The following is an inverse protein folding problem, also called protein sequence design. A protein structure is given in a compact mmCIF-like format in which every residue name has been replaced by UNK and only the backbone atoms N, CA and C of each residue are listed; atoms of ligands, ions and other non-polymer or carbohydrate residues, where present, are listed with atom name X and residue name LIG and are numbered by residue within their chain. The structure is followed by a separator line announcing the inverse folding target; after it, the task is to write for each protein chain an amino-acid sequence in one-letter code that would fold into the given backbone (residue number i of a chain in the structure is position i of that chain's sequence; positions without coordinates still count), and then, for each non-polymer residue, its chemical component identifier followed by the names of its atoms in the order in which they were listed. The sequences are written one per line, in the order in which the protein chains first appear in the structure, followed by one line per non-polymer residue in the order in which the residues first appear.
data_IF_259990536568
#
_entry.id   IF_259990536568
#
_cell.length_a   1.000
_cell.length_b   1.000
_cell.length_c   1.000
_cell.angle_alpha   90.00
_cell.angle_beta   90.00
_cell.angle_gamma   90.00
#
_symmetry.space_group_name_H-M   'P 1'
#
loop_
_entity.id
_entity.type
_entity.pdbx_description
1 polymer ?
#
# COMPACT_ATOMS: atom_id res chain seq x y z
N UNK A 1 -51.80 -15.25 -52.54
CA UNK A 1 -51.82 -16.23 -51.89
C UNK A 1 -50.48 -17.19 -51.93
N UNK A 2 -49.15 -17.69 -51.37
CA UNK A 2 -48.24 -18.91 -51.44
C UNK A 2 -46.92 -18.03 -50.96
N UNK A 3 -46.46 -18.45 -49.34
CA UNK A 3 -45.76 -17.90 -48.82
C UNK A 3 -45.06 -19.44 -48.66
N UNK A 4 -43.46 -18.95 -48.58
CA UNK A 4 -42.29 -19.46 -47.94
C UNK A 4 -41.35 -20.88 -48.12
N UNK A 5 -40.15 -20.83 -48.29
CA UNK A 5 -39.89 -21.68 -47.99
C UNK A 5 -37.68 -21.48 -48.20
N UNK A 6 -37.45 -21.00 -47.35
CA UNK A 6 -36.18 -20.46 -47.33
C UNK A 6 -35.11 -21.28 -46.17
N UNK A 7 -34.68 -21.75 -46.14
CA UNK A 7 -34.26 -23.03 -45.03
C UNK A 7 -32.76 -22.50 -44.89
N UNK A 8 -33.18 -22.05 -43.83
CA UNK A 8 -31.43 -21.15 -42.46
C UNK A 8 -30.50 -22.51 -42.46
N UNK A 9 -29.38 -22.13 -43.14
CA UNK A 9 -28.08 -22.59 -42.86
C UNK A 9 -27.39 -22.04 -41.86
N UNK A 10 -27.28 -22.61 -40.50
CA UNK A 10 -26.64 -21.85 -39.15
C UNK A 10 -25.23 -21.44 -39.80
N UNK A 11 -24.80 -20.41 -39.45
CA UNK A 11 -23.27 -19.78 -39.61
C UNK A 11 -22.24 -20.57 -38.98
N UNK A 12 -21.10 -20.74 -39.81
CA UNK A 12 -19.94 -21.02 -39.16
C UNK A 12 -19.75 -20.85 -37.78
N UNK A 13 -20.00 -19.68 -36.94
CA UNK A 13 -19.59 -19.36 -35.42
C UNK A 13 -20.27 -20.17 -34.77
N UNK A 14 -21.60 -20.81 -35.36
CA UNK A 14 -22.55 -21.90 -34.29
C UNK A 14 -22.06 -22.61 -34.05
N UNK A 15 -21.03 -23.38 -34.98
CA UNK A 15 -20.74 -24.76 -35.13
C UNK A 15 -19.67 -25.10 -34.26
N UNK A 16 -18.44 -23.64 -33.07
CA UNK A 16 -17.74 -24.11 -32.37
C UNK A 16 -17.75 -24.19 -30.87
N UNK A 17 -19.39 -23.38 -30.40
CA UNK A 17 -19.75 -23.76 -29.10
C UNK A 17 -20.66 -24.68 -28.87
N UNK A 18 -20.32 -26.14 -28.54
CA UNK A 18 -21.13 -27.11 -27.91
C UNK A 18 -20.38 -26.81 -26.20
N UNK A 19 -21.46 -26.01 -25.53
CA UNK A 19 -21.14 -26.05 -24.15
C UNK A 19 -21.60 -27.08 -23.76
N UNK A 20 -21.53 -28.46 -23.39
CA UNK A 20 -22.38 -29.37 -22.52
C UNK A 20 -23.18 -28.72 -21.36
N UNK A 21 -24.55 -28.79 -21.34
CA UNK A 21 -25.49 -28.82 -20.47
C UNK A 21 -25.45 -30.02 -19.45
N UNK A 22 -25.10 -29.76 -18.18
CA UNK A 22 -25.86 -30.62 -17.21
C UNK A 22 -26.69 -30.80 -16.97
N UNK A 23 -27.35 -32.17 -17.41
CA UNK A 23 -28.47 -32.87 -17.14
C UNK A 23 -29.03 -32.72 -16.46
N UNK A 24 -30.34 -31.81 -15.46
CA UNK A 24 -31.29 -32.03 -14.82
C UNK A 24 -32.18 -33.12 -14.67
N UNK A 25 -31.90 -33.90 -13.33
CA UNK A 25 -33.01 -34.95 -12.99
C UNK A 25 -34.69 -34.37 -12.74
N UNK A 26 -35.31 -35.15 -13.80
CA UNK A 26 -36.66 -35.33 -13.55
C UNK A 26 -37.19 -35.57 -12.33
N UNK A 27 -37.84 -34.75 -11.01
CA UNK A 27 -38.44 -35.13 -10.29
C UNK A 27 -40.07 -34.91 -10.70
N UNK A 28 -40.81 -35.86 -10.37
CA UNK A 28 -42.53 -36.11 -10.60
C UNK A 28 -43.00 -35.49 -10.09
N UNK A 29 -44.51 -35.13 -10.24
CA UNK A 29 -45.43 -33.65 -9.43
C UNK A 29 -46.39 -34.73 -8.28
N UNK A 30 -46.39 -34.10 -7.59
CA UNK A 30 -47.48 -34.42 -6.30
C UNK A 30 -48.24 -32.75 -6.78
N UNK A 31 -49.75 -32.81 -6.72
CA UNK A 31 -50.71 -32.21 -6.88
C UNK A 31 -51.61 -32.59 -5.18
N UNK A 32 -52.21 -31.59 -4.37
CA UNK A 32 -52.20 -31.06 -3.36
C UNK A 32 -53.73 -31.55 -2.33
N UNK A 33 -53.56 -31.12 -1.34
CA UNK A 33 -54.77 -31.19 0.15
C UNK A 33 -55.20 -30.32 0.70
N UNK A 34 -55.78 -29.62 0.28
CA UNK A 34 -57.03 -28.25 0.80
C UNK A 34 -57.44 -28.81 2.52
N UNK A 35 -57.83 -28.22 3.77
CA UNK A 35 -58.52 -27.29 3.94
C UNK A 35 -58.45 -26.52 4.98
N UNK A 36 -58.51 -25.38 5.12
CA UNK A 36 -59.27 -24.54 6.21
C UNK A 36 -59.88 -25.29 7.43
N UNK A 37 -59.67 -24.08 8.68
CA UNK A 37 -59.92 -22.24 8.73
C UNK A 37 -59.83 -21.94 10.36
N UNK A 38 -59.62 -20.74 10.41
CA UNK A 38 -60.48 -20.01 10.97
C UNK A 38 -59.54 -20.05 12.23
N UNK A 39 -59.07 -18.23 13.44
CA UNK A 39 -59.41 -17.18 13.12
C UNK A 39 -58.59 -16.13 14.14
N UNK A 40 -58.84 -14.69 13.30
CA UNK A 40 -58.71 -13.49 14.24
C UNK A 40 -57.51 -13.22 15.39
N UNK A 41 -56.84 -11.91 15.44
CA UNK A 41 -57.21 -10.96 14.95
C UNK A 41 -55.95 -10.25 15.49
N UNK A 42 -55.64 -8.47 15.09
CA UNK A 42 -55.48 -7.24 15.34
C UNK A 42 -54.14 -7.00 16.59
N UNK A 43 -53.10 -6.15 16.11
CA UNK A 43 -53.35 -5.02 16.22
C UNK A 43 -51.77 -4.17 15.86
N UNK A 44 -52.52 -2.76 15.43
CA UNK A 44 -51.35 -1.78 14.72
C UNK A 44 -50.38 -1.11 15.76
N UNK A 45 -49.39 -0.50 14.92
CA UNK A 45 -49.02 1.05 15.02
C UNK A 45 -47.60 1.00 14.40
N UNK A 46 -47.58 1.39 13.19
CA UNK A 46 -46.54 2.62 12.49
C UNK A 46 -46.76 3.60 13.10
N UNK A 47 -45.62 4.32 13.17
CA UNK A 47 -45.52 5.88 13.68
C UNK A 47 -44.42 6.56 12.52
N UNK A 48 -44.97 7.41 12.29
CA UNK A 48 -43.99 8.46 10.83
C UNK A 48 -43.87 9.76 11.55
N UNK A 49 -42.63 10.28 11.06
CA UNK A 49 -42.45 11.84 10.72
C UNK A 49 -42.08 12.94 12.22
N UNK A 50 -40.90 13.32 12.64
CA UNK A 50 -40.20 14.94 12.12
C UNK A 50 -41.54 15.77 12.33
N UNK A 51 -41.48 16.86 12.79
CA UNK A 51 -40.32 18.03 12.76
C UNK A 51 -39.95 19.08 14.31
N UNK A 52 -39.72 19.49 14.93
CA UNK A 52 -38.84 20.98 14.73
C UNK A 52 -37.53 21.53 15.95
N UNK A 53 -37.31 22.98 15.02
CA UNK A 53 -35.90 23.34 15.84
C UNK A 53 -35.99 24.29 17.00
N UNK A 54 -34.79 23.99 17.75
CA UNK A 54 -34.73 25.46 18.64
C UNK A 54 -32.97 25.59 18.92
N UNK A 55 -32.67 27.22 18.92
CA UNK A 55 -31.70 26.90 19.74
C UNK A 55 -31.39 27.25 21.18
N UNK A 56 -30.25 26.88 21.52
CA UNK A 56 -29.44 27.57 22.77
C UNK A 56 -28.06 27.68 22.79
N UNK A 57 -27.52 28.56 22.88
CA UNK A 57 -25.91 28.84 23.15
C UNK A 57 -26.25 28.87 24.85
N UNK A 58 -24.91 27.95 25.09
CA UNK A 58 -24.15 27.90 26.62
C UNK A 58 -22.83 28.27 26.63
N UNK A 59 -22.08 28.97 26.87
CA UNK A 59 -20.33 29.02 27.09
C UNK A 59 -20.01 27.74 28.08
N UNK A 60 -18.25 28.21 27.68
CA UNK A 60 -17.53 27.21 27.95
C UNK A 60 -17.03 27.52 29.60
N UNK A 61 -16.47 26.20 30.06
CA UNK A 61 -16.11 26.08 31.61
C UNK A 61 -15.06 25.03 31.57
N UNK A 62 -13.53 25.58 32.32
CA UNK A 62 -12.73 24.48 32.32
C UNK A 62 -12.53 23.14 32.30
N UNK A 63 -10.78 23.73 32.30
CA UNK A 63 -9.71 22.45 32.16
C UNK A 63 -9.66 22.18 33.61
N UNK A 64 -8.97 20.93 34.10
CA UNK A 64 -8.22 20.54 34.38
C UNK A 64 -7.24 19.23 33.69
N UNK A 65 -5.95 19.57 33.38
CA UNK A 65 -4.79 20.03 33.59
C UNK A 65 -4.08 18.33 34.34
N UNK A 66 -2.85 17.90 33.06
CA UNK A 66 -1.54 17.91 33.57
C UNK A 66 -1.18 16.52 34.36
N UNK A 67 -0.71 15.93 34.18
CA UNK A 67 0.46 14.53 34.95
C UNK A 67 1.96 14.90 34.92
N UNK A 68 2.12 15.46 36.06
CA UNK A 68 3.64 15.65 35.91
C UNK A 68 4.44 14.70 36.93
N UNK A 69 5.34 14.51 36.40
CA UNK A 69 6.11 12.82 37.48
C UNK A 69 6.96 13.70 38.45
N UNK A 70 6.60 13.16 39.59
CA UNK A 70 7.98 13.71 40.59
C UNK A 70 8.83 13.11 40.58
N UNK A 71 10.32 13.25 40.83
CA UNK A 71 11.32 13.25 41.21
C UNK A 71 11.77 13.10 42.50
N UNK A 72 12.59 12.10 42.98
CA UNK A 72 12.97 11.34 44.03
C UNK A 72 14.42 10.70 43.92
N UNK A 73 15.19 10.95 44.59
CA UNK A 73 16.63 10.43 44.62
C UNK A 73 16.71 9.80 45.43
N UNK A 74 18.13 8.88 45.09
CA UNK A 74 18.44 7.67 45.93
C UNK A 74 19.57 7.40 45.04
N UNK A 75 21.11 7.38 45.62
CA UNK A 75 21.69 7.23 45.66
C UNK A 75 22.68 5.67 46.08
N UNK A 76 22.99 4.82 45.21
CA UNK A 76 24.22 3.58 45.89
C UNK A 76 24.90 2.96 44.37
N UNK A 77 25.66 2.91 44.37
CA UNK A 77 26.95 2.39 43.14
C UNK A 77 27.35 1.14 43.35
N UNK A 78 27.57 1.13 41.41
CA UNK A 78 28.13 -0.56 40.92
C UNK A 78 26.89 -1.64 40.31
N UNK A 79 26.16 -1.54 39.59
CA UNK A 79 26.89 -2.28 38.70
C UNK A 79 27.17 -2.12 36.86
N UNK A 80 28.09 -2.26 35.91
CA UNK A 80 28.47 -2.38 34.96
C UNK A 80 26.96 -1.90 33.89
N UNK A 81 27.70 -0.24 33.32
CA UNK A 81 26.94 -0.24 32.08
C UNK A 81 27.21 -0.78 31.01
N UNK A 82 26.52 -1.83 30.53
CA UNK A 82 26.11 -2.25 29.41
C UNK A 82 24.83 -1.19 28.79
N UNK A 83 25.47 0.02 27.88
CA UNK A 83 24.64 0.80 27.18
C UNK A 83 23.48 0.44 26.20
N UNK A 84 22.65 -0.68 26.44
CA UNK A 84 21.95 -0.68 25.35
C UNK A 84 20.98 -0.02 25.82
N UNK A 85 21.02 1.55 25.05
CA UNK A 85 20.17 2.63 24.96
C UNK A 85 18.30 1.75 24.36
N UNK A 86 17.67 1.54 25.38
CA UNK A 86 16.67 1.15 25.24
C UNK A 86 16.07 2.05 24.45
N UNK A 87 16.15 1.82 22.97
CA UNK A 87 15.25 2.15 21.80
C UNK A 87 13.85 2.31 21.92
N UNK A 88 13.09 3.29 22.12
CA UNK A 88 11.56 3.29 22.50
C UNK A 88 11.11 2.81 21.54
N UNK A 89 10.04 1.85 21.55
CA UNK A 89 9.49 1.72 20.56
C UNK A 89 8.26 2.20 20.33
N UNK A 90 8.43 2.55 18.47
CA UNK A 90 7.58 3.23 17.94
C UNK A 90 5.99 3.23 17.66
N UNK A 91 5.72 2.29 18.08
CA UNK A 91 4.40 1.84 18.81
C UNK A 91 4.11 1.24 19.94
N UNK A 92 3.15 2.01 20.79
CA UNK A 92 2.61 1.52 21.99
C UNK A 92 2.14 -0.15 21.81
N UNK A 93 1.63 -1.07 23.40
CA UNK A 93 1.46 -1.96 23.31
C UNK A 93 0.30 -2.27 22.47
N UNK A 94 -0.68 -1.25 22.65
CA UNK A 94 -1.90 -1.18 22.29
C UNK A 94 -2.00 -1.25 20.60
N UNK A 95 -0.99 -0.48 19.71
CA UNK A 95 -1.48 -0.29 18.36
C UNK A 95 -0.67 -1.57 18.12
N UNK A 96 0.14 -2.33 18.43
CA UNK A 96 0.83 -3.62 18.05
C UNK A 96 -0.40 -4.36 18.07
N UNK A 97 -0.97 -4.71 18.83
CA UNK A 97 -2.37 -5.30 19.30
C UNK A 97 -3.36 -5.34 17.89
N UNK A 98 -3.92 -3.71 17.80
CA UNK A 98 -4.77 -2.98 17.17
C UNK A 98 -4.12 -3.82 15.56
N UNK A 99 -2.51 -3.44 15.01
CA UNK A 99 -2.14 -3.90 13.71
C UNK A 99 -2.48 -5.43 13.76
N UNK A 100 -2.27 -6.40 14.46
CA UNK A 100 -2.23 -8.21 14.50
C UNK A 100 -3.52 -8.53 13.59
N UNK A 101 -4.12 -7.91 15.34
CA UNK A 101 -5.84 -8.13 15.05
C UNK A 101 -6.60 -7.82 13.58
N UNK A 102 -6.21 -6.49 13.58
CA UNK A 102 -6.84 -5.53 11.88
C UNK A 102 -6.29 -6.55 10.61
N UNK A 103 -4.94 -6.93 11.25
CA UNK A 103 -4.02 -7.87 9.41
C UNK A 103 -4.59 -9.17 9.55
N UNK A 104 -4.68 -9.82 10.47
CA UNK A 104 -5.44 -10.96 10.76
C UNK A 104 -7.21 -11.54 10.54
N UNK A 105 -7.69 -10.23 10.76
CA UNK A 105 -9.11 -10.03 10.24
C UNK A 105 -9.06 -10.08 9.23
N UNK A 106 -8.39 -9.35 8.09
CA UNK A 106 -8.19 -8.63 6.50
C UNK A 106 -7.70 -9.85 5.76
N UNK A 107 -6.35 -10.80 6.25
CA UNK A 107 -6.20 -11.91 5.92
C UNK A 107 -7.15 -13.15 6.01
N UNK A 108 -8.14 -12.99 6.91
CA UNK A 108 -9.07 -14.20 7.20
C UNK A 108 -10.83 -14.37 6.50
N UNK A 109 -10.45 -13.10 6.08
CA UNK A 109 -11.91 -12.33 5.31
C UNK A 109 -12.14 -12.73 3.45
N UNK A 110 -10.64 -13.72 3.29
CA UNK A 110 -10.72 -13.71 1.72
C UNK A 110 -10.21 -12.44 0.74
N UNK A 111 -9.72 -11.80 1.76
CA UNK A 111 -9.01 -10.11 1.34
C UNK A 111 -7.81 -10.83 0.60
N UNK A 112 -7.77 -12.05 -0.09
CA UNK A 112 -6.54 -12.72 -0.70
C UNK A 112 -5.77 -12.13 -1.43
N UNK A 113 -6.17 -11.24 -1.90
CA UNK A 113 -5.35 -9.98 -2.99
C UNK A 113 -5.28 -8.82 -1.99
N UNK A 114 -5.06 -8.61 -1.15
CA UNK A 114 -4.90 -7.38 -0.31
C UNK A 114 -3.15 -6.94 -1.04
N UNK A 115 -2.41 -7.17 -0.94
CA UNK A 115 -1.15 -6.59 -2.19
C UNK A 115 -1.46 -6.39 -3.13
N UNK A 116 -2.42 -7.15 -4.14
CA UNK A 116 -2.79 -6.69 -5.54
C UNK A 116 -3.54 -5.21 -5.61
N UNK A 117 -4.66 -5.54 -4.18
CA UNK A 117 -5.46 -4.25 -4.16
C UNK A 117 -4.61 -3.01 -3.78
N UNK A 118 -3.74 -2.67 -2.73
CA UNK A 118 -2.79 -2.19 -2.64
C UNK A 118 -1.99 -1.63 -3.91
N UNK A 119 -0.89 -2.59 -4.55
CA UNK A 119 -0.18 -1.89 -5.65
C UNK A 119 -1.46 -1.66 -7.29
N UNK A 120 -2.70 -1.98 -7.09
CA UNK A 120 -3.25 -1.43 -8.43
C UNK A 120 -3.68 -0.03 -7.79
N UNK A 121 -4.27 0.24 -6.58
CA UNK A 121 -4.32 1.20 -6.19
C UNK A 121 -3.00 2.39 -6.38
N UNK A 122 -1.38 2.11 -5.92
CA UNK A 122 -0.80 2.93 -6.45
C UNK A 122 -0.19 2.65 -7.96
N UNK A 123 -0.72 1.63 -9.03
CA UNK A 123 -0.60 2.00 -10.26
C UNK A 123 -1.53 2.59 -10.88
N UNK A 124 -2.75 2.95 -9.61
CA UNK A 124 -3.97 4.30 -10.39
C UNK A 124 -3.41 5.49 -10.28
N UNK A 125 -2.84 5.38 -8.80
CA UNK A 125 -2.63 6.67 -8.58
C UNK A 125 -1.67 7.53 -9.06
N UNK A 126 -0.56 6.74 -9.16
CA UNK A 126 0.90 7.13 -10.32
C UNK A 126 1.11 6.24 -11.36
N UNK A 127 0.31 6.49 -12.68
CA UNK A 127 0.73 5.47 -13.70
C UNK A 127 2.33 5.03 -14.31
N UNK A 128 2.53 6.22 -13.96
CA UNK A 128 4.40 5.83 -14.36
C UNK A 128 5.20 5.19 -13.66
N UNK A 129 4.67 4.46 -12.47
CA UNK A 129 5.21 3.39 -11.90
C UNK A 129 5.28 2.08 -12.91
N UNK A 130 3.85 2.10 -14.22
CA UNK A 130 4.29 0.80 -14.62
C UNK A 130 5.05 0.70 -15.30
N UNK A 131 5.83 1.87 -15.71
CA UNK A 131 6.90 1.53 -16.86
C UNK A 131 8.04 0.86 -15.97
N UNK A 132 8.34 1.61 -14.51
CA UNK A 132 9.66 0.23 -13.82
C UNK A 132 9.39 -0.75 -13.91
N UNK A 133 7.83 -1.38 -13.83
CA UNK A 133 7.64 -2.94 -14.01
C UNK A 133 7.82 -3.66 -16.03
N UNK A 134 7.68 -2.83 -16.78
CA UNK A 134 7.45 -2.74 -18.27
C UNK A 134 6.19 -3.00 -18.21
N UNK A 135 4.60 -2.21 -17.69
CA UNK A 135 3.53 -2.75 -17.62
C UNK A 135 2.78 -1.40 -18.18
N UNK A 136 3.61 -0.30 -18.87
CA UNK A 136 2.82 0.41 -19.44
C UNK A 136 1.59 0.79 -20.66
N UNK A 137 2.22 -0.37 -20.94
CA UNK A 137 1.08 -0.74 -22.53
C UNK A 137 -0.12 -1.48 -22.23
N UNK A 138 -0.20 -2.21 -20.86
CA UNK A 138 -0.94 -2.85 -20.03
C UNK A 138 -2.41 -1.96 -19.65
N UNK A 139 -3.16 -2.42 -20.41
CA UNK A 139 -4.77 -1.51 -19.93
C UNK A 139 -4.98 -1.83 -18.68
N UNK A 140 -5.50 -0.99 -17.53
CA UNK A 140 -5.41 -0.95 -16.22
C UNK A 140 -6.87 -2.22 -15.94
N UNK A 141 -7.59 -2.12 -16.62
CA UNK A 141 -9.16 -3.79 -16.28
C UNK A 141 -8.02 -4.86 -16.29
N UNK A 142 -7.00 -5.20 -17.31
CA UNK A 142 -5.96 -6.14 -17.35
C UNK A 142 -4.82 -6.24 -16.52
N UNK A 143 -3.91 -5.16 -15.84
CA UNK A 143 -3.48 -5.58 -14.80
C UNK A 143 -3.15 -6.62 -14.25
N UNK A 144 -4.37 -6.86 -13.32
CA UNK A 144 -4.11 -7.69 -12.61
C UNK A 144 -3.89 -9.12 -12.50
N UNK A 145 -3.84 -9.85 -14.45
CA UNK A 145 -4.22 -11.05 -14.81
C UNK A 145 -2.09 -10.66 -14.98
N UNK A 146 -1.57 -9.74 -15.11
CA UNK A 146 0.06 -9.53 -15.88
C UNK A 146 1.00 -10.79 -14.50
N UNK A 147 1.68 -11.28 -15.59
CA UNK A 147 2.44 -11.99 -14.20
C UNK A 147 3.11 -11.22 -12.70
N UNK A 148 3.77 -10.06 -13.77
CA UNK A 148 4.99 -9.53 -13.10
C UNK A 148 3.85 -8.41 -11.91
N UNK A 149 2.83 -8.00 -12.30
CA UNK A 149 1.63 -7.42 -11.40
C UNK A 149 1.41 -8.39 -9.94
N UNK A 150 1.19 -9.74 -10.08
CA UNK A 150 0.99 -10.67 -9.35
C UNK A 150 2.36 -11.02 -8.42
N UNK A 151 3.34 -11.17 -9.16
CA UNK A 151 4.31 -11.84 -8.27
C UNK A 151 4.82 -10.25 -7.29
N UNK A 152 4.69 -9.01 -7.87
CA UNK A 152 5.00 -7.62 -6.99
C UNK A 152 3.68 -7.67 -5.80
N UNK A 153 2.42 -7.76 -6.12
CA UNK A 153 1.18 -7.59 -5.27
C UNK A 153 1.70 -9.07 -4.46
N UNK A 154 2.18 -10.22 -4.28
CA UNK A 154 2.98 -10.86 -3.54
C UNK A 154 3.85 -10.41 -2.74
N UNK A 155 4.63 -9.60 -3.42
CA UNK A 155 5.93 -8.95 -2.46
C UNK A 155 4.77 -8.40 -1.31
N UNK A 156 4.18 -7.25 -1.82
CA UNK A 156 3.49 -6.33 -0.51
C UNK A 156 2.86 -7.43 0.38
N UNK A 157 2.68 -8.18 -0.19
CA UNK A 157 1.78 -9.50 0.92
C UNK A 157 2.33 -9.60 1.93
N UNK A 158 3.68 -10.42 1.54
CA UNK A 158 4.71 -10.77 2.44
C UNK A 158 5.38 -10.25 3.34
N UNK A 159 5.91 -8.86 2.60
CA UNK A 159 6.34 -7.73 3.24
C UNK A 159 5.31 -7.04 4.54
N UNK A 160 3.96 -7.53 4.75
CA UNK A 160 3.26 -7.16 5.47
C UNK A 160 3.17 -8.30 6.67
N UNK A 161 3.43 -9.49 6.08
CA UNK A 161 3.46 -10.43 6.63
C UNK A 161 4.66 -10.52 7.67
N UNK A 162 5.63 -9.95 7.64
CA UNK A 162 6.97 -10.16 8.15
C UNK A 162 6.66 -8.94 8.70
N UNK A 163 6.16 -7.63 8.51
CA UNK A 163 6.17 -6.67 9.40
C UNK A 163 5.58 -7.05 10.60
N UNK A 164 4.15 -7.63 10.48
CA UNK A 164 3.36 -8.11 11.79
C UNK A 164 3.76 -8.92 12.41
N UNK A 165 4.44 -9.82 11.84
CA UNK A 165 5.23 -11.05 12.33
C UNK A 165 6.51 -10.65 13.15
N UNK A 166 7.05 -9.80 13.25
CA UNK A 166 8.30 -9.03 13.84
C UNK A 166 8.09 -7.78 14.42
N UNK A 167 6.46 -7.56 14.79
CA UNK A 167 6.60 -5.87 15.26
C UNK A 167 6.87 -5.64 16.33
N UNK A 168 7.41 -6.59 17.54
CA UNK A 168 7.81 -6.35 18.42
C UNK A 168 9.53 -6.36 18.73
N UNK A 169 10.05 -6.14 17.18
CA UNK A 169 11.94 -6.10 16.89
C UNK A 169 12.04 -5.01 15.88
N UNK A 170 11.79 -3.97 16.57
CA UNK A 170 11.78 -2.80 15.83
C UNK A 170 13.24 -2.68 15.10
N UNK A 171 14.39 -3.47 15.42
CA UNK A 171 15.80 -3.16 14.92
C UNK A 171 15.77 -3.99 13.87
N UNK A 172 15.22 -4.78 13.76
CA UNK A 172 15.01 -6.07 12.91
C UNK A 172 14.10 -5.67 11.83
N UNK A 173 13.14 -4.71 12.19
CA UNK A 173 12.51 -4.02 11.40
C UNK A 173 13.62 -2.84 9.89
N UNK A 174 13.69 -2.24 11.00
CA UNK A 174 14.53 -1.06 11.05
C UNK A 174 15.97 -1.57 9.94
N UNK A 175 16.79 -2.59 10.36
CA UNK A 175 17.99 -2.68 9.50
C UNK A 175 17.33 -3.82 8.12
N UNK A 176 16.24 -4.31 7.87
CA UNK A 176 15.47 -4.82 7.19
C UNK A 176 15.10 -3.94 6.29
N UNK A 177 14.45 -2.83 5.92
CA UNK A 177 13.86 -1.64 5.45
C UNK A 177 15.10 -0.97 4.78
N UNK A 178 15.80 -0.50 5.37
CA UNK A 178 17.07 0.18 5.31
C UNK A 178 18.07 -0.88 4.18
N UNK A 179 17.86 -2.15 4.37
CA UNK A 179 18.39 -3.18 3.13
C UNK A 179 17.19 -3.11 2.05
N UNK A 180 16.16 -3.15 2.20
CA UNK A 180 15.09 -2.88 1.09
C UNK A 180 15.60 -1.58 0.43
N UNK A 181 15.43 -0.12 1.08
CA UNK A 181 15.57 1.11 0.78
C UNK A 181 17.09 1.19 0.49
N UNK A 182 18.07 0.84 0.59
CA UNK A 182 19.10 0.71 -0.78
C UNK A 182 19.14 -0.44 -1.90
N UNK A 183 18.40 -0.85 -2.08
CA UNK A 183 18.20 -2.03 -3.04
C UNK A 183 17.52 -1.17 -4.37
N UNK A 184 16.27 0.17 -3.59
CA UNK A 184 15.78 0.80 -4.41
C UNK A 184 16.32 1.67 -5.05
N UNK A 185 17.88 2.17 -4.57
CA UNK A 185 18.60 3.38 -5.74
C UNK A 185 18.90 2.85 -6.83
N UNK A 186 19.52 1.32 -7.01
CA UNK A 186 19.17 0.74 -8.28
C UNK A 186 18.47 0.78 -9.74
N UNK A 187 17.05 0.78 -8.76
CA UNK A 187 15.43 1.02 -9.75
C UNK A 187 15.82 1.96 -10.13
N UNK A 188 16.35 3.64 -9.59
CA UNK A 188 16.33 5.12 -10.20
C UNK A 188 16.87 4.81 -11.79
N UNK A 189 17.89 4.10 -12.34
CA UNK A 189 18.13 3.48 -13.54
C UNK A 189 16.95 2.91 -14.37
N UNK A 190 15.69 2.92 -13.79
CA UNK A 190 14.41 2.81 -14.54
C UNK A 190 13.50 3.00 -14.21
N UNK A 191 13.17 4.38 -13.86
CA UNK A 191 12.41 5.80 -13.70
C UNK A 191 12.29 5.26 -12.02
N UNK A 192 12.58 5.24 -11.02
CA UNK A 192 12.15 4.94 -9.86
C UNK A 192 12.68 6.03 -9.07
N UNK A 193 11.44 6.97 -8.73
CA UNK A 193 11.55 8.54 -7.88
C UNK A 193 11.01 7.96 -6.42
N UNK A 194 11.61 8.47 -5.30
CA UNK A 194 11.49 8.59 -4.52
C UNK A 194 10.37 9.14 -3.93
N UNK A 195 9.25 10.24 -4.78
CA UNK A 195 7.99 10.65 -4.18
C UNK A 195 7.44 9.73 -4.39
N UNK A 196 7.38 8.38 -4.91
CA UNK A 196 6.17 7.13 -5.41
C UNK A 196 6.21 6.59 -3.63
N UNK A 197 7.24 6.38 -2.74
CA UNK A 197 7.16 6.05 -1.85
C UNK A 197 5.57 6.75 -0.46
N UNK A 198 5.46 8.28 -0.86
CA UNK A 198 4.43 9.14 -0.23
C UNK A 198 2.93 8.58 -1.11
N UNK A 199 3.14 8.45 -2.37
CA UNK A 199 1.87 7.58 -2.95
C UNK A 199 1.81 6.07 -2.65
N UNK A 200 2.65 5.44 -2.26
CA UNK A 200 2.26 3.98 -1.45
C UNK A 200 2.12 4.51 0.00
N UNK A 201 2.33 5.23 1.00
CA UNK A 201 1.85 5.09 1.99
C UNK A 201 0.45 5.88 2.12
N UNK A 202 -0.27 6.76 1.17
CA UNK A 202 -1.81 7.13 1.21
C UNK A 202 -2.20 5.72 0.26
N UNK A 203 -1.92 4.86 -0.14
CA UNK A 203 -2.64 3.75 -0.55
C UNK A 203 -2.78 3.13 0.07
N UNK A 204 -1.34 2.37 0.92
CA UNK A 204 -1.15 1.66 2.07
C UNK A 204 -2.95 1.97 3.19
N UNK A 205 -3.09 3.57 3.27
CA UNK A 205 -3.55 3.97 4.73
C UNK A 205 -5.03 3.93 4.51
N UNK A 206 -5.44 4.11 2.86
CA UNK A 206 -6.61 3.97 2.67
C UNK A 206 -7.14 2.47 2.01
N UNK A 207 -6.36 1.61 1.94
CA UNK A 207 -6.67 0.39 1.75
C UNK A 207 -6.97 -0.15 3.20
N UNK A 208 -6.29 0.35 4.12
CA UNK A 208 -6.57 0.06 5.59
C UNK A 208 -8.00 0.73 5.75
N UNK A 209 -8.25 1.84 5.42
CA UNK A 209 -9.53 3.03 5.52
C UNK A 209 -10.78 1.86 5.19
N UNK A 210 -10.49 0.80 4.20
CA UNK A 210 -11.80 0.52 3.47
C UNK A 210 -11.91 -1.18 3.90
N UNK A 211 -10.50 -1.78 4.32
CA UNK A 211 -10.51 -3.16 5.35
C UNK A 211 -11.09 -2.82 6.89
N UNK A 212 -10.88 -1.99 7.32
CA UNK A 212 -11.45 -1.67 8.76
C UNK A 212 -12.88 -1.37 8.60
N UNK A 213 -13.12 -1.17 7.24
CA UNK A 213 -14.62 -0.01 6.89
C UNK A 213 -15.38 0.94 8.25
N UNK A 214 -14.33 1.83 8.40
CA UNK A 214 -14.31 3.06 8.65
C UNK A 214 -14.62 3.11 10.29
N UNK A 215 -14.73 1.75 10.85
CA UNK A 215 -15.06 2.02 12.01
C UNK A 215 -13.83 2.20 13.06
N UNK A 216 -12.58 1.68 13.21
CA UNK A 216 -11.83 1.77 13.85
C UNK A 216 -10.62 2.81 13.74
N UNK A 217 -10.99 4.05 14.04
CA UNK A 217 -10.14 5.19 14.17
C UNK A 217 -8.85 4.87 15.13
N UNK A 218 -8.53 4.30 16.14
CA UNK A 218 -7.09 4.27 16.78
C UNK A 218 -6.46 2.98 15.85
N UNK A 219 -7.14 2.07 14.98
CA UNK A 219 -6.38 1.05 14.16
C UNK A 219 -5.71 1.85 12.93
N UNK A 220 -6.78 2.72 12.28
CA UNK A 220 -6.12 3.59 11.20
C UNK A 220 -4.82 4.74 11.77
N UNK A 221 -4.70 4.83 13.07
CA UNK A 221 -3.77 5.81 13.80
C UNK A 221 -2.38 4.75 14.00
N UNK A 222 -2.62 3.50 14.15
CA UNK A 222 -1.63 2.60 14.15
C UNK A 222 -1.43 2.10 12.90
N UNK A 223 -1.96 2.13 11.94
CA UNK A 223 -1.27 1.90 10.31
C UNK A 223 -0.34 2.49 10.28
N UNK A 224 -1.15 3.92 10.01
CA UNK A 224 -0.33 5.41 9.87
C UNK A 224 1.09 5.44 10.49
N UNK A 225 1.00 5.35 11.77
CA UNK A 225 2.14 5.50 12.18
C UNK A 225 3.13 4.13 11.77
N UNK A 226 2.95 3.10 11.56
CA UNK A 226 3.58 1.85 11.01
C UNK A 226 4.20 1.86 9.19
N UNK A 227 3.76 2.56 8.79
CA UNK A 227 3.95 2.48 7.54
C UNK A 227 4.82 4.22 6.75
N UNK A 228 4.51 5.34 7.91
CA UNK A 228 5.56 6.18 7.82
C UNK A 228 6.68 5.65 8.32
N UNK A 229 6.51 4.94 9.72
CA UNK A 229 8.20 4.64 10.24
C UNK A 229 8.94 3.55 9.25
N UNK A 230 8.09 2.51 8.31
CA UNK A 230 8.30 1.54 7.39
C UNK A 230 8.91 2.55 6.25
N UNK A 231 8.48 3.76 5.83
CA UNK A 231 8.60 4.81 4.49
C UNK A 231 10.22 5.13 5.37
N UNK A 232 10.28 5.80 6.55
CA UNK A 232 11.33 6.56 7.15
C UNK A 232 12.63 5.43 7.26
N UNK A 233 12.91 4.15 7.21
CA UNK A 233 13.87 3.39 7.16
C UNK A 233 14.57 3.47 5.82
N UNK A 234 13.03 3.00 5.19
CA UNK A 234 13.23 2.84 3.66
C UNK A 234 14.30 4.08 2.89
N UNK A 235 13.78 5.19 3.08
CA UNK A 235 14.74 6.41 3.13
C UNK A 235 16.24 6.34 3.40
N UNK A 236 16.16 6.55 4.46
CA UNK A 236 17.40 6.54 5.12
C UNK A 236 18.33 5.56 4.21
N UNK A 237 18.12 3.88 4.30
CA UNK A 237 18.62 3.14 3.58
C UNK A 237 18.87 3.55 2.33
N UNK A 238 18.36 4.37 1.53
CA UNK A 238 18.10 4.91 0.52
C UNK A 238 19.19 6.09 0.10
N UNK A 239 18.75 6.77 0.93
CA UNK A 239 19.50 7.85 1.08
C UNK A 239 21.55 7.49 1.38
N UNK A 240 21.87 6.61 2.34
CA UNK A 240 22.50 6.55 2.69
C UNK A 240 23.58 5.98 1.38
N UNK A 241 22.58 5.25 0.45
CA UNK A 241 23.55 4.06 -0.76
C UNK A 241 23.64 4.94 -1.68
N UNK A 242 22.58 6.22 -1.93
CA UNK A 242 22.36 6.88 -3.12
C UNK A 242 23.40 7.81 -2.88
N UNK A 243 24.08 8.77 -1.79
CA UNK A 243 24.75 9.06 -1.22
C UNK A 243 26.49 8.61 -1.82
N UNK A 244 26.32 7.74 -1.47
CA UNK A 244 27.62 6.49 -1.58
C UNK A 244 28.19 6.56 -3.13
N UNK A 245 27.14 6.65 -3.95
CA UNK A 245 26.81 6.75 -5.26
C UNK A 245 27.33 7.79 -6.20
N UNK A 246 27.04 9.18 -5.28
CA UNK A 246 27.15 10.13 -6.28
C UNK A 246 28.62 10.54 -6.23
N UNK A 247 29.62 10.73 -5.50
CA UNK A 247 30.83 10.49 -5.25
C UNK A 247 31.66 10.14 -6.50
N UNK A 248 31.19 8.60 -6.73
CA UNK A 248 31.81 8.19 -7.73
C UNK A 248 31.09 8.36 -9.00
N UNK A 249 30.49 9.48 -9.53
CA UNK A 249 30.31 9.95 -10.95
C UNK A 249 31.01 11.30 -10.76
N UNK A 250 31.48 11.91 -9.82
CA UNK A 250 31.85 13.43 -9.80
C UNK A 250 33.47 13.40 -9.95
N UNK A 251 34.40 12.16 -10.10
CA UNK A 251 35.66 12.00 -10.12
C UNK A 251 36.68 11.32 -11.24
N UNK A 252 35.61 11.29 -12.37
CA UNK A 252 35.48 10.80 -13.68
C UNK A 252 36.26 11.14 -15.19
N UNK A 253 36.06 12.52 -14.95
CA UNK A 253 37.02 13.50 -15.78
C UNK A 253 37.80 14.49 -15.75
N UNK A 254 39.45 14.05 -15.27
CA UNK A 254 40.19 14.98 -15.09
C UNK A 254 40.84 14.75 -16.92
N UNK A 255 40.76 16.58 -17.04
CA UNK A 255 41.58 17.00 -18.45
C UNK A 255 42.90 16.34 -18.98
N UNK A 256 42.39 15.40 -19.87
CA UNK A 256 44.06 15.02 -19.61
C UNK A 256 44.84 16.09 -20.01
N UNK A 257 45.92 17.04 -19.48
CA UNK A 257 46.99 18.09 -19.46
C UNK A 257 47.43 17.59 -20.98
N UNK A 258 47.43 17.94 -21.92
CA UNK A 258 48.53 17.64 -22.72
C UNK A 258 49.96 18.20 -22.67
N UNK A 259 50.58 18.03 -21.90
CA UNK A 259 52.33 18.35 -22.21
C UNK A 259 52.49 18.32 -23.40
N UNK A 260 52.35 19.81 -24.07
CA UNK A 260 53.45 19.97 -25.34
C UNK A 260 54.32 20.79 -24.22
N UNK A 261 55.79 20.50 -24.85
CA UNK A 261 56.87 20.71 -24.19
C UNK A 261 57.58 22.35 -24.91
N UNK A 262 58.01 22.75 -23.80
CA UNK A 262 58.54 24.23 -24.15
C UNK A 262 59.92 24.17 -24.96
N UNK A 263 59.39 25.01 -26.25
CA UNK A 263 60.61 25.97 -26.56
C UNK A 263 60.98 26.98 -26.49
N UNK A 264 62.20 27.83 -25.92
CA UNK A 264 62.17 29.05 -25.76
C UNK A 264 63.08 29.35 -27.25
N UNK A 265 63.14 30.48 -27.75
CA UNK A 265 64.10 31.05 -27.76
C UNK A 265 64.13 32.22 -29.29
N UNK A 266 64.72 33.28 -29.34
CA UNK A 266 65.05 34.62 -30.07
C UNK A 266 63.96 34.81 -30.93
N UNK A 267 64.09 36.10 -31.79
CA UNK A 267 64.77 37.38 -31.19
C UNK A 267 63.72 38.41 -32.33
N UNK A 268 63.98 39.48 -32.32
CA UNK A 268 63.93 40.77 -33.09
C UNK A 268 63.29 40.53 -34.32
N UNK A 269 62.80 41.94 -34.31
CA UNK A 269 62.81 42.76 -35.91
C UNK A 269 61.85 42.54 -36.82
N UNK A 270 60.48 43.62 -37.58
CA UNK A 270 60.65 44.61 -37.87
C UNK A 270 60.01 44.58 -39.70
N UNK A 271 59.26 45.56 -40.15
CA UNK A 271 59.85 46.09 -41.27
C UNK A 271 59.14 45.05 -42.51
N UNK A 272 57.70 45.73 -42.94
CA UNK A 272 57.59 45.85 -44.00
C UNK A 272 58.42 45.58 -45.35
N UNK A 273 57.70 44.98 -46.62
CA UNK A 273 57.46 45.15 -47.95
C UNK A 273 56.06 44.61 -48.25
#
# INVERSE_FOLDING_TARGET
MGAENSKNEPSLAEKRYKVDRPKMKKKAPVQPVNAQAKNSNKDEKRNSAIISADKRVITPTSIPTICSPTSETSDDPSTNESTSSLKKHFLCKRERMLLEHSWRKTRKTGSEHVGSKIFLMVLTAQPDIKAIFGMEKIPQGRLKYDPRFRQHATVFTKTFDYVIKNIDYPDKLETHFESLGRRHVVMQGRGFDPLYWETFAECMTQAAVEWEANRQRPTLGAWRTLVSTIIMFMRRGFDEENNKRRPQNLGGRSPRRQHYAHKENYAFGGTVY
#
